data_IF_962043021424
#
_entry.id   IF_962043021424
#
_cell.length_a   1.000
_cell.length_b   1.000
_cell.length_c   1.000
_cell.angle_alpha   90.00
_cell.angle_beta   90.00
_cell.angle_gamma   90.00
#
_symmetry.space_group_name_H-M   'P 1'
#
loop_
_entity.id
_entity.type
_entity.pdbx_description
1 polymer ?
#
# COMPACT_ATOMS: atom_id res chain seq x y z
N UNK A 1 7.00 7.01 -4.23
CA UNK A 1 6.04 5.73 -4.17
C UNK A 1 6.62 5.04 -3.22
N UNK A 2 5.33 4.42 -2.71
CA UNK A 2 5.92 3.42 -0.98
C UNK A 2 5.08 2.12 -1.73
N UNK A 3 5.85 1.09 -1.77
CA UNK A 3 5.72 -0.26 -2.07
C UNK A 3 5.09 -1.03 -0.54
N UNK A 4 4.14 -1.71 -1.18
CA UNK A 4 3.24 -2.60 0.31
C UNK A 4 3.29 -3.91 0.04
N UNK A 5 3.05 -5.11 0.98
CA UNK A 5 2.76 -6.27 0.83
C UNK A 5 1.57 -6.44 0.75
N UNK A 6 0.86 -7.74 0.58
CA UNK A 6 -0.45 -7.39 0.55
C UNK A 6 -0.95 -8.25 2.17
N UNK A 7 0.14 -8.94 2.86
CA UNK A 7 0.19 -8.92 3.98
C UNK A 7 0.19 -7.91 4.98
N UNK A 8 0.94 -6.13 4.85
CA UNK A 8 0.76 -5.06 5.19
C UNK A 8 -0.05 -4.53 5.19
N UNK A 9 -1.06 -4.59 3.78
CA UNK A 9 -2.67 -3.85 3.82
C UNK A 9 -3.43 -4.65 4.59
N UNK A 10 -2.64 -5.99 5.10
CA UNK A 10 -3.95 -6.65 5.82
C UNK A 10 -3.55 -6.33 7.46
N UNK A 11 -2.17 -6.57 7.40
CA UNK A 11 -1.76 -6.45 8.95
C UNK A 11 -1.87 -4.75 9.73
N UNK A 12 -2.10 -4.14 9.02
CA UNK A 12 -1.57 -2.37 8.77
C UNK A 12 -2.60 -1.36 8.20
N UNK A 13 -3.61 -1.76 7.85
CA UNK A 13 -4.37 -1.13 7.18
C UNK A 13 -4.92 0.22 7.97
N UNK A 14 -5.01 0.44 9.11
CA UNK A 14 -5.02 1.72 9.33
C UNK A 14 -4.16 3.09 9.07
N UNK A 15 -2.70 2.34 9.41
CA UNK A 15 -1.49 3.27 9.02
C UNK A 15 -1.31 3.23 7.67
N UNK A 16 -1.72 2.26 6.79
CA UNK A 16 -1.97 2.57 5.36
C UNK A 16 -2.77 3.54 5.00
N UNK A 17 -3.77 3.57 5.63
CA UNK A 17 -5.34 4.49 4.98
C UNK A 17 -4.64 6.11 5.21
N UNK A 18 -3.80 6.22 6.75
CA UNK A 18 -3.31 7.38 7.45
C UNK A 18 -2.27 8.10 6.31
N UNK A 19 -1.57 7.03 5.93
CA UNK A 19 -0.04 7.45 5.11
C UNK A 19 -0.48 7.68 3.86
N UNK A 20 -1.68 7.24 2.83
CA UNK A 20 -2.08 6.93 1.90
C UNK A 20 -2.03 8.63 1.42
N UNK A 21 -2.99 9.62 1.64
CA UNK A 21 -2.77 11.22 1.41
C UNK A 21 -1.93 11.45 1.40
N UNK A 22 -0.88 11.56 2.22
CA UNK A 22 0.94 12.09 2.46
C UNK A 22 1.36 11.30 1.22
N UNK A 23 1.89 9.82 0.97
CA UNK A 23 2.62 9.65 -0.28
C UNK A 23 1.68 9.70 -1.52
N UNK A 24 0.75 10.15 -1.65
CA UNK A 24 -0.14 10.13 -2.58
C UNK A 24 -0.98 9.19 -3.59
N UNK A 25 0.20 7.78 -3.36
CA UNK A 25 -0.03 6.42 -4.53
C UNK A 25 1.16 5.73 -3.89
N UNK A 26 0.84 4.52 -3.58
CA UNK A 26 1.37 3.00 -3.02
C UNK A 26 0.92 1.96 -3.77
N UNK A 27 1.85 0.99 -4.53
CA UNK A 27 2.03 0.31 -5.11
C UNK A 27 2.30 -1.27 -3.89
N UNK A 28 0.82 -1.83 -3.85
CA UNK A 28 0.89 -2.93 -3.46
C UNK A 28 1.36 -4.36 -4.48
N UNK A 29 1.87 -4.97 -3.62
CA UNK A 29 2.81 -6.26 -4.26
C UNK A 29 2.04 -7.74 -3.12
N UNK A 30 2.29 -8.63 -4.68
CA UNK A 30 1.95 -10.17 -3.85
C UNK A 30 3.37 -10.78 -4.67
N UNK A 31 4.34 -11.57 -3.06
CA UNK A 31 5.28 -12.38 -3.68
C UNK A 31 6.18 -11.58 -4.82
N UNK A 32 6.05 -9.91 -4.34
CA UNK A 32 7.11 -9.23 -5.01
C UNK A 32 6.79 -8.67 -6.53
N UNK A 33 5.49 -9.01 -6.81
CA UNK A 33 5.11 -8.63 -8.26
C UNK A 33 3.70 -7.85 -7.63
N UNK A 34 4.08 -6.31 -8.46
CA UNK A 34 3.00 -5.16 -8.29
C UNK A 34 1.88 -6.26 -8.67
N UNK A 35 0.73 -5.85 -8.19
CA UNK A 35 -0.63 -6.12 -8.28
C UNK A 35 -1.93 -4.83 -8.65
N UNK A 36 -1.70 -3.90 -7.81
CA UNK A 36 -2.17 -2.99 -7.85
C UNK A 36 -1.59 -1.72 -7.31
N UNK A 37 -2.58 -0.56 -7.39
CA UNK A 37 -2.14 0.62 -6.77
C UNK A 37 -3.48 1.45 -6.05
N UNK A 38 -3.38 1.72 -4.87
CA UNK A 38 -3.87 2.60 -4.13
C UNK A 38 -3.71 3.84 -3.89
N UNK A 39 -4.30 5.32 -4.82
CA UNK A 39 -4.42 6.00 -4.86
C UNK A 39 -5.26 7.43 -3.68
N UNK A 40 -4.70 8.24 -2.89
CA UNK A 40 -5.87 8.87 -2.44
C UNK A 40 -6.80 10.00 -2.83
#
# INVERSE_FOLDING_TARGET
MKFLSVRDLRGKSAQVWKELPAEREMIITSNGRPIAILAA
#
